data_IF_985998710124
#
_entry.id   IF_985998710124
#
_cell.length_a   1.000
_cell.length_b   1.000
_cell.length_c   1.000
_cell.angle_alpha   90.00
_cell.angle_beta   90.00
_cell.angle_gamma   90.00
#
_symmetry.space_group_name_H-M   'P 1'
#
loop_
_entity.id
_entity.type
_entity.pdbx_description
1 polymer ?
#
# COMPACT_ATOMS: atom_id res chain seq x y z
N UNK A 1 10.46 14.94 4.97
CA UNK A 1 9.66 14.83 3.69
C UNK A 1 10.28 13.76 2.82
N UNK A 2 11.72 14.37 2.41
CA UNK A 2 12.87 13.47 1.50
C UNK A 2 12.95 11.79 1.33
N UNK A 3 12.65 11.62 3.29
CA UNK A 3 12.86 10.23 3.83
C UNK A 3 11.60 9.34 2.64
N UNK A 4 10.35 9.99 2.43
CA UNK A 4 9.27 9.26 2.15
C UNK A 4 8.77 9.40 0.86
N UNK A 5 10.15 10.10 0.43
CA UNK A 5 9.70 9.47 -1.25
C UNK A 5 10.11 8.40 -2.14
N UNK A 6 11.14 7.58 -1.54
CA UNK A 6 11.81 6.34 -1.41
C UNK A 6 10.97 5.10 -1.75
N UNK A 7 10.04 5.45 -0.96
CA UNK A 7 8.73 4.21 -0.86
C UNK A 7 7.75 4.14 -1.68
N UNK A 8 7.37 5.61 -1.95
CA UNK A 8 6.47 6.24 -3.13
C UNK A 8 7.13 5.72 -4.55
N UNK A 9 8.56 6.06 -5.04
CA UNK A 9 9.48 5.32 -6.16
C UNK A 9 9.07 4.05 -6.15
N UNK A 10 9.25 3.12 -5.47
CA UNK A 10 9.41 2.07 -4.76
C UNK A 10 8.09 1.57 -5.22
N UNK A 11 7.32 2.36 -4.83
CA UNK A 11 5.68 1.28 -4.74
C UNK A 11 5.02 1.60 -6.21
N UNK A 12 5.55 2.84 -6.89
CA UNK A 12 5.07 3.34 -8.54
C UNK A 12 6.09 1.87 -9.35
N UNK A 13 7.34 1.33 -9.00
CA UNK A 13 7.85 0.40 -9.84
C UNK A 13 7.38 -0.72 -9.22
N UNK A 14 6.79 -1.54 -7.98
CA UNK A 14 6.45 -2.41 -7.74
C UNK A 14 5.23 -2.56 -8.82
N UNK A 15 4.31 -1.58 -9.63
CA UNK A 15 3.04 -1.45 -9.36
C UNK A 15 3.17 -1.40 -10.99
N UNK A 16 4.48 -1.83 -11.36
CA UNK A 16 4.88 -1.24 -13.07
C UNK A 16 3.92 0.08 -13.58
N UNK A 17 3.94 1.34 -13.11
CA UNK A 17 3.37 2.59 -13.08
C UNK A 17 4.59 4.00 -13.30
N UNK A 18 4.11 4.91 -13.57
CA UNK A 18 4.46 5.90 -13.58
C UNK A 18 3.88 6.94 -12.88
N UNK A 19 4.25 7.77 -12.19
CA UNK A 19 3.67 8.90 -11.72
C UNK A 19 2.07 9.87 -12.52
N UNK A 20 2.48 9.83 -13.88
CA UNK A 20 1.26 9.89 -15.05
C UNK A 20 0.35 9.58 -15.09
N UNK A 21 0.35 8.13 -14.60
CA UNK A 21 -0.70 7.28 -14.57
C UNK A 21 -1.31 6.99 -13.11
N UNK A 22 -0.59 7.37 -12.22
CA UNK A 22 -2.01 7.73 -10.80
C UNK A 22 -3.39 8.74 -11.52
N UNK A 23 -4.87 8.33 -11.39
CA UNK A 23 -5.58 9.56 -11.22
C UNK A 23 -6.01 10.36 -10.15
N UNK A 24 -5.90 10.04 -9.46
CA UNK A 24 -6.17 10.75 -7.90
C UNK A 24 -5.33 10.64 -6.51
N UNK A 25 -4.40 11.68 -6.15
CA UNK A 25 -3.29 10.94 -4.90
C UNK A 25 -4.46 11.74 -3.49
N UNK A 26 -4.21 11.06 -2.57
CA UNK A 26 -4.78 10.76 -1.66
C UNK A 26 -4.29 11.05 -0.66
N UNK A 27 -4.23 11.78 0.64
CA UNK A 27 -3.53 12.78 1.72
C UNK A 27 -4.33 11.71 2.61
N UNK A 28 -3.59 11.25 3.76
CA UNK A 28 -4.08 10.68 4.68
C UNK A 28 -3.07 10.33 6.27
N UNK A 29 -4.18 10.82 7.16
CA UNK A 29 -2.85 11.13 8.49
C UNK A 29 -2.65 12.47 8.75
N UNK A 30 -2.81 12.92 9.81
CA UNK A 30 -2.64 14.40 10.28
C UNK A 30 -1.15 15.15 9.99
N UNK A 31 -0.38 14.27 9.79
CA UNK A 31 1.10 15.24 9.07
C UNK A 31 1.33 15.28 7.85
N UNK A 32 0.03 14.95 7.36
CA UNK A 32 0.49 15.55 5.72
C UNK A 32 -0.96 17.03 5.49
N UNK A 33 -1.09 17.40 6.43
CA UNK A 33 -1.38 18.84 6.78
C UNK A 33 -0.36 19.64 6.60
N UNK A 34 0.81 19.40 6.53
CA UNK A 34 2.01 20.02 6.55
C UNK A 34 2.18 20.31 5.55
N UNK A 35 2.11 22.46 4.78
CA UNK A 35 2.47 22.34 3.28
C UNK A 35 3.64 21.50 2.49
N UNK A 36 5.12 21.57 3.27
CA UNK A 36 5.97 20.86 2.48
C UNK A 36 5.86 19.66 2.52
N UNK A 37 4.77 18.66 3.08
CA UNK A 37 4.80 17.15 2.60
C UNK A 37 3.97 17.15 1.39
N UNK A 38 2.93 18.69 0.96
CA UNK A 38 1.75 18.58 -0.35
C UNK A 38 2.36 18.86 -1.14
N UNK A 39 3.08 20.16 -1.15
CA UNK A 39 4.08 20.46 -2.16
C UNK A 39 4.86 19.54 -2.71
N UNK A 40 5.64 18.45 -1.68
CA UNK A 40 6.78 17.68 -2.37
C UNK A 40 6.02 16.12 -2.86
N UNK A 41 4.36 15.80 -2.37
CA UNK A 41 3.74 14.94 -3.24
C UNK A 41 3.23 15.75 -4.61
N UNK A 42 2.92 16.94 -4.44
CA UNK A 42 2.50 17.10 -5.72
C UNK A 42 3.77 17.61 -6.46
N UNK A 43 4.72 18.08 -6.21
CA UNK A 43 5.91 17.89 -7.41
C UNK A 43 6.26 16.24 -7.51
N UNK A 44 6.37 15.58 -6.90
CA UNK A 44 6.53 14.13 -7.31
C UNK A 44 5.61 13.21 -8.19
N UNK A 45 4.12 13.62 -7.88
CA UNK A 45 3.50 13.01 -8.81
C UNK A 45 2.73 13.49 -9.59
N UNK A 46 3.14 14.98 -9.86
CA UNK A 46 2.13 16.50 -10.42
C UNK A 46 0.81 16.01 -10.68
N UNK A 47 0.36 15.80 -9.57
CA UNK A 47 -1.04 15.71 -9.20
C UNK A 47 -1.60 16.30 -7.78
N UNK A 48 -2.32 17.52 -7.76
CA UNK A 48 -3.02 18.02 -6.29
C UNK A 48 -3.15 16.79 -6.01
N UNK A 49 -3.19 17.38 -4.16
CA UNK A 49 -4.00 16.50 -3.91
C UNK A 49 -5.79 16.39 -3.43
N UNK A 50 -5.68 15.43 -3.44
CA UNK A 50 -7.54 15.22 -3.29
C UNK A 50 -7.66 15.63 -1.60
N UNK A 51 -8.66 16.32 -1.50
CA UNK A 51 -9.08 17.10 0.13
C UNK A 51 -10.72 16.25 0.15
N UNK A 52 -11.05 15.58 -0.68
CA UNK A 52 -12.48 15.32 -0.39
C UNK A 52 -12.88 14.16 0.88
N UNK A 53 -11.68 13.68 1.26
CA UNK A 53 -12.09 12.74 2.65
C UNK A 53 -11.29 13.54 3.95
N UNK A 54 -11.66 13.30 4.90
CA UNK A 54 -11.08 13.85 6.15
C UNK A 54 -9.91 12.59 6.67
N UNK A 55 -9.01 13.06 6.45
CA UNK A 55 -7.71 12.34 6.55
C UNK A 55 -7.80 11.70 8.40
N UNK A 56 -8.15 12.40 9.29
CA UNK A 56 -8.07 12.13 10.98
C UNK A 56 -9.03 11.12 11.18
N UNK A 57 -9.99 10.61 10.25
CA UNK A 57 -11.04 9.66 9.98
C UNK A 57 -11.63 8.85 9.01
N UNK A 58 -10.73 8.95 7.93
CA UNK A 58 -11.13 7.78 6.47
C UNK A 58 -10.22 6.57 7.32
N UNK A 59 -9.26 6.29 7.93
CA UNK A 59 -9.31 5.03 8.28
C UNK A 59 -9.89 4.03 9.14
N UNK A 60 -10.91 4.90 9.91
CA UNK A 60 -11.64 4.07 11.11
C UNK A 60 -13.32 3.64 10.16
N UNK A 61 -13.26 4.74 9.03
CA UNK A 61 -14.76 4.84 8.25
C UNK A 61 -14.36 3.29 7.20
N UNK A 62 -13.25 3.08 6.94
CA UNK A 62 -12.57 2.45 5.80
C UNK A 62 -12.93 0.86 6.79
N UNK A 63 -12.21 0.90 8.05
CA UNK A 63 -12.73 -0.33 8.96
C UNK A 63 -13.96 -0.75 9.46
N UNK A 64 -14.67 0.24 9.51
CA UNK A 64 -16.28 0.07 9.69
C UNK A 64 -17.15 -0.37 8.09
N UNK A 65 -16.59 0.01 7.61
CA UNK A 65 -17.01 -0.64 5.86
C UNK A 65 -16.35 -1.91 5.85
N UNK A 66 -15.29 -2.57 5.85
CA UNK A 66 -14.39 -3.92 6.04
C UNK A 66 -15.52 -4.82 6.89
N UNK A 67 -15.88 -4.17 7.84
CA UNK A 67 -16.57 -4.70 8.80
C UNK A 67 -17.93 -5.07 8.77
N UNK A 68 -18.64 -4.30 7.89
CA UNK A 68 -19.86 -4.61 7.17
C UNK A 68 -20.08 -5.90 6.06
N UNK A 69 -18.81 -5.72 5.38
CA UNK A 69 -18.24 -6.33 4.29
C UNK A 69 -18.72 -7.93 5.03
N UNK A 70 -17.66 -7.86 6.00
CA UNK A 70 -17.73 -9.29 6.10
C UNK A 70 -18.75 -10.20 7.00
N UNK A 71 -19.98 -8.71 7.88
CA UNK A 71 -21.22 -9.11 8.24
C UNK A 71 -22.21 -9.46 6.73
N UNK A 72 -21.71 -9.19 5.65
CA UNK A 72 -22.94 -8.96 4.86
C UNK A 72 -23.83 -7.88 4.89
N UNK A 73 -23.77 -7.02 5.43
CA UNK A 73 -24.38 -6.03 5.58
C UNK A 73 -24.09 -5.22 4.40
N UNK A 74 -22.62 -4.86 3.84
CA UNK A 74 -22.64 -4.04 2.93
C UNK A 74 -22.21 -5.10 1.46
N UNK A 75 -22.83 -4.80 0.70
CA UNK A 75 -22.82 -6.09 -0.60
C UNK A 75 -22.41 -5.06 -1.62
N UNK A 76 -21.71 -6.07 -2.48
CA UNK A 76 -20.77 -5.31 -3.98
C UNK A 76 -19.35 -5.06 -3.97
N UNK A 77 -19.22 -5.22 -2.99
CA UNK A 77 -17.79 -4.92 -2.68
C UNK A 77 -16.64 -5.79 -2.38
N UNK A 78 -15.80 -6.03 -2.87
CA UNK A 78 -14.29 -6.93 -3.00
C UNK A 78 -13.02 -6.47 -2.92
N UNK A 79 -12.38 -6.74 -2.06
CA UNK A 79 -11.26 -6.18 -1.52
C UNK A 79 -10.35 -7.23 -1.88
N UNK A 80 -9.05 -6.97 -2.71
CA UNK A 80 -8.19 -7.75 -2.82
C UNK A 80 -6.85 -7.19 -2.61
N UNK A 81 -6.31 -7.90 -1.16
CA UNK A 81 -5.07 -7.15 -0.46
C UNK A 81 -3.72 -8.14 -1.05
N UNK A 82 -2.59 -7.75 -0.53
CA UNK A 82 -1.23 -8.01 -0.37
C UNK A 82 -0.24 -7.96 0.28
N UNK A 83 0.61 -8.68 0.60
CA UNK A 83 1.67 -8.82 1.71
C UNK A 83 2.44 -7.80 1.61
N UNK A 84 3.23 -6.86 1.74
CA UNK A 84 3.93 -5.60 2.03
C UNK A 84 5.67 -6.36 1.68
N UNK A 85 5.89 -7.64 2.71
CA UNK A 85 7.47 -7.78 2.28
C UNK A 85 7.54 -9.69 1.63
N UNK A 86 8.39 -10.05 1.64
CA UNK A 86 8.84 -11.44 0.93
C UNK A 86 9.01 -12.22 2.26
N UNK A 87 8.33 -13.39 2.11
CA UNK A 87 8.16 -14.12 3.46
C UNK A 87 9.29 -15.08 2.85
N UNK A 88 10.52 -15.42 3.67
CA UNK A 88 11.31 -16.73 3.30
C UNK A 88 11.97 -17.30 4.57
N UNK A 89 12.73 -18.04 4.66
CA UNK A 89 13.49 -18.85 5.63
C UNK A 89 15.42 -18.68 5.06
N UNK A 90 15.83 -18.33 6.12
CA UNK A 90 17.36 -18.46 5.75
C UNK A 90 17.81 -20.10 5.87
N UNK A 91 18.70 -20.24 4.58
CA UNK A 91 19.08 -21.30 4.01
C UNK A 91 20.56 -21.23 4.22
N UNK A 92 21.36 -22.45 4.21
CA UNK A 92 23.04 -22.73 4.12
C UNK A 92 23.87 -21.84 3.68
N UNK A 93 24.29 -20.95 4.43
CA UNK A 93 25.38 -20.06 4.22
C UNK A 93 24.93 -18.87 4.47
N UNK A 94 23.73 -18.65 5.40
CA UNK A 94 23.24 -17.40 5.84
C UNK A 94 22.00 -16.50 4.58
N UNK A 95 21.66 -17.54 3.87
CA UNK A 95 21.33 -16.76 2.33
C UNK A 95 19.66 -16.73 3.21
N UNK A 96 19.06 -15.22 2.29
CA UNK A 96 17.84 -15.50 2.46
C UNK A 96 17.27 -15.83 1.51
N UNK A 97 16.63 -17.19 1.60
CA UNK A 97 16.01 -17.82 0.41
C UNK A 97 14.27 -17.40 0.56
N UNK A 98 13.38 -16.73 -0.35
CA UNK A 98 12.51 -16.49 -0.55
C UNK A 98 11.25 -16.99 -1.17
N UNK A 99 10.17 -17.31 -0.68
CA UNK A 99 9.03 -18.27 -0.24
C UNK A 99 8.15 -17.92 -1.20
N UNK A 100 7.16 -16.57 -0.94
CA UNK A 100 6.38 -15.55 -1.05
C UNK A 100 7.03 -14.51 -0.93
N UNK A 101 6.84 -13.78 -2.51
CA UNK A 101 7.43 -12.49 -2.93
C UNK A 101 6.50 -11.51 -2.04
N UNK A 102 6.94 -10.34 -2.28
CA UNK A 102 6.00 -9.35 -1.56
C UNK A 102 5.35 -8.62 -2.68
N UNK A 103 4.28 -8.04 -2.39
CA UNK A 103 3.09 -7.65 -3.32
C UNK A 103 2.51 -8.77 -3.64
N UNK A 104 2.66 -10.13 -3.50
CA UNK A 104 1.60 -11.16 -3.34
C UNK A 104 0.44 -11.32 -2.65
N UNK A 105 -0.84 -11.54 -3.54
CA UNK A 105 -1.79 -11.44 -3.33
C UNK A 105 -2.57 -12.15 -2.07
N UNK A 106 -3.13 -11.89 -1.33
CA UNK A 106 -3.29 -12.55 0.08
C UNK A 106 -4.92 -13.20 0.17
N UNK A 107 -5.68 -14.13 0.34
CA UNK A 107 -5.24 -15.28 0.81
C UNK A 107 -3.83 -16.07 -0.18
N UNK A 108 -2.84 -16.32 0.16
CA UNK A 108 -2.01 -17.19 -0.50
C UNK A 108 -0.89 -18.29 0.50
N UNK A 109 -0.73 -19.14 -0.17
CA UNK A 109 -0.19 -20.51 0.38
C UNK A 109 0.99 -20.75 -0.55
N UNK A 110 2.36 -21.64 0.35
CA UNK A 110 3.19 -21.35 -0.48
C UNK A 110 4.18 -23.21 0.10
N UNK A 111 4.41 -24.15 -0.61
CA UNK A 111 4.95 -25.40 -0.19
C UNK A 111 6.24 -25.66 -1.03
N UNK A 112 7.27 -26.36 -0.39
CA UNK A 112 8.96 -26.06 -1.12
C UNK A 112 9.53 -27.31 -0.08
N UNK A 113 9.85 -28.38 -0.66
CA UNK A 113 10.75 -29.61 0.41
C UNK A 113 12.21 -28.92 0.30
N UNK A 114 12.86 -28.96 0.81
CA UNK A 114 14.30 -28.67 1.42
C UNK A 114 14.93 -30.62 1.54
N UNK A 115 16.40 -30.61 0.55
CA UNK A 115 16.27 -31.65 0.90
C UNK A 115 18.16 -31.61 1.31
#
# INVERSE_FOLDING_TARGET
VEKTRIPVENALKDADLSASDLDVVILNGGSTRIPAVQEAVEKWTGKESNHSINPDEAVALGAAVQGGVITGDVKDVVLLDVTPLSLGIETMGGVFTKLIDRNTTIPTSKSQVFS
#
